data_IF_607194257902
#
_entry.id   IF_607194257902
#
_cell.length_a   1.000
_cell.length_b   1.000
_cell.length_c   1.000
_cell.angle_alpha   90.00
_cell.angle_beta   90.00
_cell.angle_gamma   90.00
#
_symmetry.space_group_name_H-M   'P 1'
#
loop_
_entity.id
_entity.type
_entity.pdbx_description
1 polymer ?
#
# COMPACT_ATOMS: atom_id res chain seq x y z
N UNK A 1 26.81 -16.60 -4.75
CA UNK A 1 25.59 -16.32 -3.67
C UNK A 1 24.49 -15.59 -4.04
N UNK A 2 23.58 -16.58 -4.48
CA UNK A 2 22.18 -15.89 -4.85
C UNK A 2 21.28 -15.90 -3.72
N UNK A 3 20.65 -14.81 -2.82
CA UNK A 3 19.72 -14.77 -2.00
C UNK A 3 18.79 -14.77 -2.94
N UNK A 4 18.06 -15.99 -2.57
CA UNK A 4 16.74 -16.40 -2.94
C UNK A 4 15.44 -16.38 -2.04
N UNK A 5 15.13 -14.78 -1.78
CA UNK A 5 14.03 -14.65 -0.61
C UNK A 5 12.64 -15.06 -1.30
N UNK A 6 12.24 -16.49 -1.24
CA UNK A 6 11.13 -16.70 -1.41
C UNK A 6 9.72 -16.24 -0.58
N UNK A 7 9.01 -15.35 -0.89
CA UNK A 7 7.58 -14.66 0.06
C UNK A 7 7.93 -13.83 0.27
N UNK A 8 6.98 -12.56 -0.38
CA UNK A 8 6.72 -11.21 -0.49
C UNK A 8 7.30 -10.39 -1.92
N UNK A 9 8.41 -11.26 -2.71
CA UNK A 9 8.70 -10.32 -3.58
C UNK A 9 7.82 -11.13 -5.00
N UNK A 10 7.06 -10.68 -5.15
CA UNK A 10 6.86 -10.24 -6.68
C UNK A 10 7.31 -9.30 -6.56
N UNK A 11 8.20 -8.95 -7.19
CA UNK A 11 8.88 -7.78 -7.83
C UNK A 11 7.69 -7.37 -8.79
N UNK A 12 7.11 -6.07 -8.24
CA UNK A 12 5.65 -5.43 -8.95
C UNK A 12 7.06 -4.60 -10.42
N UNK A 13 7.45 -5.71 -11.19
CA UNK A 13 7.88 -5.67 -12.10
C UNK A 13 6.78 -5.06 -13.32
N UNK A 14 5.74 -5.62 -13.15
CA UNK A 14 4.38 -5.23 -14.06
C UNK A 14 4.16 -3.65 -13.85
N UNK A 15 3.19 -2.82 -14.67
CA UNK A 15 3.19 -1.54 -14.53
C UNK A 15 2.16 -1.36 -13.51
N UNK A 16 2.54 -0.76 -12.74
CA UNK A 16 1.43 -0.47 -11.53
C UNK A 16 0.74 0.60 -11.53
N UNK A 17 -0.40 -0.42 -11.46
CA UNK A 17 -1.46 -0.22 -12.22
C UNK A 17 -2.19 0.50 -10.85
N UNK A 18 -3.36 1.69 -10.57
CA UNK A 18 -4.11 2.09 -10.08
C UNK A 18 -5.32 1.46 -9.10
N UNK A 19 -5.01 0.45 -9.63
CA UNK A 19 -6.20 -1.14 -8.99
C UNK A 19 -5.13 -1.61 -7.88
N UNK A 20 -3.73 -2.10 -8.79
CA UNK A 20 -2.75 -2.62 -7.46
C UNK A 20 -2.78 -1.84 -6.57
N UNK A 21 -2.47 -0.45 -6.74
CA UNK A 21 -1.66 0.45 -5.80
C UNK A 21 -3.24 1.05 -4.34
N UNK A 22 -4.06 0.86 -5.53
CA UNK A 22 -5.15 1.07 -4.04
C UNK A 22 -5.81 -0.11 -3.52
N UNK A 23 -5.61 -1.51 -3.60
CA UNK A 23 -5.28 -3.10 -3.74
C UNK A 23 -5.04 -3.24 -2.05
N UNK A 24 -3.25 -2.47 -2.45
CA UNK A 24 -2.02 -2.82 -1.62
C UNK A 24 -2.60 -1.60 -0.28
N UNK A 25 -3.01 -0.77 -0.57
CA UNK A 25 -3.20 0.65 0.26
C UNK A 25 -4.57 -0.18 1.24
N UNK A 26 -5.22 -0.70 0.77
CA UNK A 26 -6.77 -1.53 1.52
C UNK A 26 -6.19 -2.66 2.07
N UNK A 27 -5.03 -3.62 1.75
CA UNK A 27 -4.68 -4.37 2.42
C UNK A 27 -3.63 -3.69 3.52
N UNK A 28 -3.49 -2.69 3.67
CA UNK A 28 -2.41 -2.24 4.48
C UNK A 28 -3.33 -1.74 5.44
N UNK A 29 -4.32 -0.73 5.25
CA UNK A 29 -5.17 -0.06 6.17
C UNK A 29 -5.72 -1.30 6.95
N UNK A 30 -5.85 -2.77 6.73
CA UNK A 30 -6.77 -3.84 7.43
C UNK A 30 -5.20 -4.22 8.25
N UNK A 31 -4.30 -4.75 7.78
CA UNK A 31 -3.25 -5.05 9.06
C UNK A 31 -2.81 -3.93 9.53
N UNK A 32 -3.32 -2.64 9.31
CA UNK A 32 -2.82 -1.56 10.38
C UNK A 32 -4.03 -1.90 11.54
N UNK A 33 -5.06 -2.12 10.85
CA UNK A 33 -6.00 -2.39 11.87
C UNK A 33 -6.04 -3.15 13.17
N UNK A 34 -5.72 -4.79 12.53
CA UNK A 34 -5.31 -5.68 12.89
C UNK A 34 -4.45 -5.49 14.11
N UNK A 35 -3.00 -4.81 13.92
CA UNK A 35 -2.37 -4.23 14.92
C UNK A 35 -3.37 -3.06 16.52
N UNK A 36 -3.99 -2.28 15.76
CA UNK A 36 -5.19 -1.98 16.82
C UNK A 36 -5.91 -3.05 17.96
N UNK A 37 -5.62 -3.61 17.16
CA UNK A 37 -6.97 -4.77 17.56
C UNK A 37 -5.63 -5.69 18.74
N UNK A 38 -4.66 -6.05 18.20
CA UNK A 38 -3.60 -6.82 18.32
C UNK A 38 -2.29 -5.95 18.35
N UNK A 39 -2.21 -5.60 19.71
CA UNK A 39 -0.81 -4.81 19.16
C UNK A 39 0.40 -5.70 19.69
N UNK A 40 0.58 -7.57 19.49
CA UNK A 40 1.52 -8.03 19.37
C UNK A 40 2.02 -8.01 18.10
N UNK A 41 1.12 -8.17 17.19
CA UNK A 41 1.58 -7.80 15.89
C UNK A 41 2.73 -6.49 15.52
N UNK A 42 2.51 -5.42 16.06
CA UNK A 42 2.95 -4.66 15.59
C UNK A 42 4.81 -4.58 15.78
N UNK A 43 5.47 -6.34 16.65
CA UNK A 43 6.77 -6.63 16.18
C UNK A 43 7.13 -7.13 14.97
N UNK A 44 5.77 -7.59 13.91
CA UNK A 44 5.94 -8.29 12.79
C UNK A 44 6.46 -7.64 11.78
N UNK A 45 7.31 -8.16 11.04
CA UNK A 45 7.85 -7.38 10.36
C UNK A 45 7.22 -6.50 8.84
N UNK A 46 6.05 -7.86 8.28
CA UNK A 46 4.81 -7.72 7.56
C UNK A 46 4.16 -6.15 8.32
N UNK A 47 3.54 -7.05 9.22
CA UNK A 47 2.66 -5.46 9.48
C UNK A 47 3.49 -3.92 10.34
N UNK A 48 4.56 -4.04 10.21
CA UNK A 48 5.39 -2.62 10.04
C UNK A 48 5.27 -2.03 9.28
N UNK A 49 6.15 -2.89 8.07
CA UNK A 49 5.92 -2.67 6.42
C UNK A 49 4.48 -2.39 5.92
N UNK A 50 3.54 -2.83 6.11
CA UNK A 50 2.31 -2.16 5.68
C UNK A 50 1.69 -0.68 6.43
N UNK A 51 2.04 -0.56 8.04
CA UNK A 51 1.91 0.59 8.13
C UNK A 51 2.06 1.48 7.89
N UNK A 52 4.00 1.49 7.44
CA UNK A 52 4.67 2.12 6.91
C UNK A 52 4.22 2.59 5.08
N UNK A 53 3.82 1.35 4.66
CA UNK A 53 3.15 1.76 3.29
C UNK A 53 2.04 2.28 3.08
N UNK A 54 1.52 1.89 4.03
CA UNK A 54 -0.19 2.78 4.05
C UNK A 54 0.02 4.45 4.60
N UNK A 55 1.05 4.50 6.08
CA UNK A 55 1.49 5.81 6.22
C UNK A 55 1.98 6.35 4.87
N UNK A 56 2.71 6.37 4.17
CA UNK A 56 3.31 7.13 2.93
C UNK A 56 2.22 6.85 1.79
N UNK A 57 1.33 6.34 1.95
CA UNK A 57 -0.12 6.38 0.74
C UNK A 57 -0.81 7.45 1.68
N UNK A 58 -1.29 7.46 2.30
CA UNK A 58 -1.78 8.86 3.06
C UNK A 58 -1.58 9.61 2.68
N UNK A 59 0.24 10.17 2.30
CA UNK A 59 0.61 11.72 2.57
C UNK A 59 1.06 12.09 0.78
N UNK A 60 0.24 11.17 -0.14
CA UNK A 60 0.56 11.02 -1.69
C UNK A 60 -0.94 12.60 -1.73
N UNK A 61 -0.80 12.94 -2.40
CA UNK A 61 -1.28 14.38 -3.21
C UNK A 61 -3.09 14.22 -3.59
N UNK A 62 -2.33 12.82 -4.14
CA UNK A 62 -3.60 12.50 -5.23
C UNK A 62 -5.05 11.54 -4.41
N UNK A 63 -5.15 12.30 -2.85
CA UNK A 63 -6.15 12.03 -2.83
C UNK A 63 -7.25 13.26 -2.17
N UNK A 64 -8.57 13.24 -2.56
CA UNK A 64 -9.49 13.97 -2.28
C UNK A 64 -9.93 13.82 -0.58
N UNK A 65 -10.61 14.70 -0.39
CA UNK A 65 -11.32 14.30 0.77
C UNK A 65 -12.71 14.69 0.94
N UNK A 66 -13.21 13.19 1.76
CA UNK A 66 -12.41 12.25 2.53
C UNK A 66 -11.69 11.56 1.85
N UNK A 67 -10.27 11.22 2.57
CA UNK A 67 -9.06 10.34 1.67
C UNK A 67 -9.52 8.83 1.84
N UNK A 68 -10.36 8.56 0.70
CA UNK A 68 -10.27 7.01 0.53
C UNK A 68 -10.04 6.44 -1.10
N UNK A 69 -10.10 5.54 -0.94
CA UNK A 69 -9.40 4.45 -2.32
C UNK A 69 -10.76 4.71 -3.66
N UNK A 70 -12.34 5.19 -2.71
CA UNK A 70 -12.96 5.23 -3.54
C UNK A 70 -13.08 6.93 -4.17
N UNK A 71 -12.43 7.22 -3.40
CA UNK A 71 -12.25 9.08 -3.87
C UNK A 71 -10.91 9.39 -4.21
N UNK A 72 -10.00 8.75 -4.81
CA UNK A 72 -9.05 9.02 -5.20
C UNK A 72 -8.51 10.05 -6.32
N UNK A 73 -8.03 10.93 -6.42
CA UNK A 73 -7.90 11.59 -8.16
C UNK A 73 -7.29 10.66 -9.08
N UNK A 74 -7.38 9.95 -10.02
CA UNK A 74 -7.31 8.63 -10.66
C UNK A 74 -6.35 9.59 -11.70
N UNK A 75 -6.67 10.36 -11.92
CA UNK A 75 -6.05 11.49 -13.69
C UNK A 75 -4.44 12.33 -12.25
N UNK A 76 -4.87 12.43 -11.45
CA UNK A 76 -3.29 12.79 -10.72
C UNK A 76 -2.33 11.17 -10.51
N UNK A 77 -3.06 10.08 -10.63
CA UNK A 77 -1.95 8.99 -10.25
C UNK A 77 -1.42 8.53 -11.51
N UNK A 78 -2.28 8.79 -12.80
CA UNK A 78 -1.79 8.58 -13.95
C UNK A 78 -0.41 9.19 -14.33
N UNK A 79 -0.78 10.81 -13.84
CA UNK A 79 0.27 12.02 -14.07
C UNK A 79 1.85 11.25 -13.80
N UNK A 80 1.46 10.33 -12.40
CA UNK A 80 2.39 10.46 -11.62
C UNK A 80 2.96 8.34 -12.16
N UNK A 81 2.37 8.24 -13.46
CA UNK A 81 2.84 6.77 -14.34
C UNK A 81 1.96 5.46 -13.72
N UNK A 82 1.43 5.63 -12.70
CA UNK A 82 0.30 4.88 -12.75
C UNK A 82 -0.63 3.84 -13.87
N UNK A 83 -0.60 2.94 -14.39
CA UNK A 83 -1.93 2.86 -15.41
C UNK A 83 -3.10 2.62 -14.91
N UNK A 84 -3.97 3.24 -15.55
CA UNK A 84 -5.56 2.24 -15.17
C UNK A 84 -5.58 1.05 -15.09
#
# INVERSE_FOLDING_TARGET
>A
MAIVLGGCAKESSGPKTVADFLHDIDTAKVMVKEISNDPSKKSDERYRNASRAYMLSLNFQCWESPRSTATTNHDCLDAKGYKR
#
